data_IF_722978157226
#
_entry.id   IF_722978157226
#
_cell.length_a   1.000
_cell.length_b   1.000
_cell.length_c   1.000
_cell.angle_alpha   90.00
_cell.angle_beta   90.00
_cell.angle_gamma   90.00
#
_symmetry.space_group_name_H-M   'P 1'
#
loop_
_entity.id
_entity.type
_entity.pdbx_description
1 polymer ?
#
# COMPACT_ATOMS: atom_id res chain seq x y z
N UNK A 1 -6.18 28.17 -71.66
CA UNK A 1 -6.40 28.35 -69.72
C UNK A 1 -6.01 27.38 -69.33
N UNK A 2 -5.50 27.47 -68.49
CA UNK A 2 -4.46 25.93 -67.78
C UNK A 2 -5.66 25.83 -66.02
N UNK A 3 -5.70 24.83 -65.56
CA UNK A 3 -5.91 24.39 -64.60
C UNK A 3 -5.06 23.45 -63.90
N UNK A 4 -4.26 23.22 -63.17
CA UNK A 4 -3.59 21.96 -62.73
C UNK A 4 -3.94 22.12 -61.13
N UNK A 5 -5.02 20.89 -61.17
CA UNK A 5 -4.87 20.39 -59.36
C UNK A 5 -4.17 19.60 -58.65
N UNK A 6 -3.74 20.72 -58.00
CA UNK A 6 -2.84 20.18 -57.56
C UNK A 6 -3.29 19.53 -55.93
N UNK A 7 -3.90 18.57 -55.40
CA UNK A 7 -3.65 18.09 -54.58
C UNK A 7 -2.43 17.09 -54.13
N UNK A 8 -1.77 17.94 -52.89
CA UNK A 8 -0.69 17.65 -52.46
C UNK A 8 -1.05 17.11 -51.35
N UNK A 9 -1.07 15.39 -51.09
CA UNK A 9 -1.38 14.93 -49.99
C UNK A 9 0.20 14.72 -48.92
N UNK A 10 -0.51 15.23 -47.52
CA UNK A 10 0.52 15.51 -46.73
C UNK A 10 1.40 14.05 -46.22
N UNK A 11 2.35 14.06 -46.99
CA UNK A 11 3.42 12.70 -46.18
C UNK A 11 3.63 13.05 -44.89
N UNK A 12 3.15 12.43 -44.16
CA UNK A 12 3.85 12.38 -42.69
C UNK A 12 5.07 11.63 -42.57
N UNK A 13 5.87 11.85 -42.86
CA UNK A 13 7.38 11.34 -42.49
C UNK A 13 7.28 11.47 -41.27
N UNK A 14 6.48 10.12 -40.26
CA UNK A 14 6.78 10.05 -38.59
C UNK A 14 8.51 9.76 -38.53
N UNK A 15 9.34 10.55 -37.72
CA UNK A 15 10.60 10.24 -37.49
C UNK A 15 10.29 8.96 -36.70
N UNK A 16 10.87 7.80 -36.86
CA UNK A 16 11.37 7.16 -36.36
C UNK A 16 11.77 7.43 -34.70
N UNK A 17 13.08 8.22 -34.83
CA UNK A 17 13.83 8.69 -33.37
C UNK A 17 12.76 9.39 -32.92
N UNK A 18 11.22 9.63 -32.79
CA UNK A 18 10.32 10.27 -31.68
C UNK A 18 9.90 9.34 -31.48
N UNK A 19 9.46 8.07 -31.97
CA UNK A 19 9.16 6.86 -31.35
C UNK A 19 9.50 6.35 -30.34
N UNK A 20 10.82 5.82 -30.31
CA UNK A 20 11.51 5.47 -29.67
C UNK A 20 11.81 5.62 -28.02
N UNK A 21 12.09 7.24 -27.98
CA UNK A 21 11.85 7.94 -26.88
C UNK A 21 10.53 8.32 -26.42
N UNK A 22 9.92 8.70 -27.05
CA UNK A 22 7.87 8.86 -26.40
C UNK A 22 7.91 7.32 -25.81
N UNK A 23 8.30 5.86 -26.77
CA UNK A 23 7.63 4.39 -26.61
C UNK A 23 8.40 4.37 -25.01
N UNK A 24 9.70 5.00 -24.66
CA UNK A 24 10.26 4.39 -23.42
C UNK A 24 10.22 5.59 -22.29
N UNK A 25 9.58 6.68 -22.25
CA UNK A 25 8.81 7.41 -21.59
C UNK A 25 7.22 7.06 -21.51
N UNK A 26 6.41 6.33 -22.32
CA UNK A 26 4.85 5.46 -22.23
C UNK A 26 5.41 4.35 -21.30
N UNK A 27 6.40 3.52 -21.56
CA UNK A 27 6.79 2.21 -21.11
C UNK A 27 6.77 2.80 -19.24
N UNK A 28 7.77 3.50 -18.95
CA UNK A 28 7.71 4.32 -17.36
C UNK A 28 6.46 4.72 -16.77
N UNK A 29 6.23 5.55 -17.77
CA UNK A 29 4.57 6.10 -17.32
C UNK A 29 3.41 5.11 -16.94
N UNK A 30 3.25 4.16 -17.97
CA UNK A 30 2.70 3.08 -17.38
C UNK A 30 2.52 1.99 -16.11
N UNK A 31 4.07 2.02 -16.14
CA UNK A 31 4.32 0.73 -14.62
C UNK A 31 4.29 1.89 -14.03
N UNK A 32 4.14 3.34 -13.52
CA UNK A 32 3.93 3.84 -12.44
C UNK A 32 2.54 3.58 -12.19
N UNK A 33 1.68 4.08 -13.28
CA UNK A 33 0.29 4.12 -13.13
C UNK A 33 -0.07 2.64 -12.43
N UNK A 34 0.60 1.62 -12.87
CA UNK A 34 0.01 0.47 -12.51
C UNK A 34 0.22 0.40 -11.07
N UNK A 35 1.88 0.46 -10.54
CA UNK A 35 2.05 0.55 -8.81
C UNK A 35 1.25 1.40 -8.74
N UNK A 36 0.83 2.71 -9.07
CA UNK A 36 -0.05 3.47 -8.44
C UNK A 36 -1.36 3.27 -8.07
N UNK A 37 -2.22 2.40 -8.91
CA UNK A 37 -3.32 1.79 -9.15
C UNK A 37 -3.55 0.18 -8.21
N UNK A 38 -2.23 -0.61 -8.32
CA UNK A 38 -1.75 -1.08 -7.01
C UNK A 38 -1.88 -1.02 -5.69
N UNK A 39 -0.71 0.24 -5.06
CA UNK A 39 -1.13 0.73 -4.09
C UNK A 39 -2.36 1.16 -3.38
N UNK A 40 -3.50 1.39 -4.84
CA UNK A 40 -4.53 2.09 -4.09
C UNK A 40 -5.40 1.25 -4.31
N UNK A 41 -5.24 0.03 -4.75
CA UNK A 41 -6.19 -1.05 -4.33
C UNK A 41 -5.72 -1.84 -2.88
N UNK A 42 -4.50 -2.21 -2.86
CA UNK A 42 -4.07 -2.25 -1.01
C UNK A 42 -4.53 -1.29 -0.23
N UNK A 43 -4.51 0.06 -0.79
CA UNK A 43 -4.94 0.87 0.40
C UNK A 43 -6.78 0.87 0.21
N UNK A 44 -7.45 0.62 -0.31
CA UNK A 44 -9.18 0.62 -0.24
C UNK A 44 -9.01 -0.85 0.45
N UNK A 45 -8.44 -2.24 -0.02
CA UNK A 45 -8.24 -3.63 0.64
C UNK A 45 -8.07 -3.01 2.45
N UNK A 46 -7.19 -2.71 2.46
CA UNK A 46 -6.74 -2.31 3.95
C UNK A 46 -7.72 -1.37 4.73
N UNK A 47 -8.43 -0.38 4.27
CA UNK A 47 -9.46 0.36 4.59
C UNK A 47 -10.54 -0.56 4.58
N UNK A 48 -10.71 -1.44 3.82
CA UNK A 48 -11.94 -2.33 4.00
C UNK A 48 -11.67 -3.36 4.83
N UNK A 49 -10.75 -3.61 5.20
CA UNK A 49 -10.42 -4.53 6.31
C UNK A 49 -10.48 -4.06 7.49
N UNK A 50 -9.86 -3.14 8.08
CA UNK A 50 -10.32 -2.36 8.63
C UNK A 50 -11.68 -1.91 9.31
N UNK A 51 -12.22 -1.41 8.21
CA UNK A 51 -13.93 -1.09 8.47
C UNK A 51 -15.01 -2.57 8.69
N UNK A 52 -14.44 -3.62 7.92
CA UNK A 52 -15.29 -4.89 8.81
C UNK A 52 -14.79 -5.47 10.14
N UNK A 53 -13.66 -4.70 10.10
CA UNK A 53 -13.19 -5.30 12.00
C UNK A 53 -13.44 -4.44 12.76
N UNK A 54 -14.22 -3.26 12.55
CA UNK A 54 -14.69 -2.20 13.41
C UNK A 54 -16.15 -2.71 13.43
N UNK A 55 -16.67 -3.12 12.35
CA UNK A 55 -18.03 -3.44 12.24
C UNK A 55 -18.55 -4.76 13.21
N UNK A 56 -17.45 -5.83 13.40
CA UNK A 56 -17.18 -6.91 13.99
C UNK A 56 -17.07 -6.60 15.35
N UNK A 57 -15.86 -5.49 15.83
CA UNK A 57 -16.03 -4.55 17.15
C UNK A 57 -17.79 -4.63 17.68
N UNK A 58 -18.20 -3.30 17.08
CA UNK A 58 -19.22 -3.02 17.36
C UNK A 58 -20.36 -3.98 17.40
N UNK A 59 -20.42 -5.13 16.73
CA UNK A 59 -21.32 -6.50 16.86
C UNK A 59 -21.03 -7.12 17.94
N UNK A 60 -19.62 -7.26 17.95
CA UNK A 60 -19.64 -7.95 19.87
C UNK A 60 -20.05 -6.86 20.71
N UNK A 61 -19.65 -5.70 20.70
CA UNK A 61 -19.99 -4.94 22.12
C UNK A 61 -21.71 -4.69 22.31
N UNK A 62 -22.10 -4.61 20.79
CA UNK A 62 -23.61 -4.66 21.15
C UNK A 62 -23.88 -5.88 21.33
N UNK A 63 -24.03 -6.89 20.93
CA UNK A 63 -24.30 -8.24 21.85
C UNK A 63 -23.74 -8.58 23.28
N UNK A 64 -22.22 -8.04 24.23
CA UNK A 64 -21.96 -7.62 25.39
C UNK A 64 -22.74 -6.79 26.42
N UNK A 65 -23.33 -5.11 25.61
CA UNK A 65 -24.57 -4.76 26.37
C UNK A 65 -26.01 -5.23 26.37
N UNK A 66 -26.61 -6.20 25.00
CA UNK A 66 -27.84 -6.77 25.23
C UNK A 66 -27.41 -7.71 26.56
N UNK A 67 -26.72 -8.78 26.63
CA UNK A 67 -26.27 -9.74 27.59
C UNK A 67 -26.51 -9.15 29.36
N UNK A 68 -25.59 -7.38 29.45
CA UNK A 68 -25.82 -7.01 30.54
C UNK A 68 -26.94 -6.45 31.19
N UNK A 69 -28.06 -5.94 29.65
CA UNK A 69 -29.46 -5.57 29.92
C UNK A 69 -30.24 -6.93 30.24
N UNK A 70 -29.92 -7.83 29.93
CA UNK A 70 -30.59 -9.36 29.86
C UNK A 70 -30.28 -9.78 31.62
N UNK A 71 -29.21 -9.46 32.18
CA UNK A 71 -29.05 -9.80 33.30
C UNK A 71 -29.94 -8.78 34.55
N UNK A 72 -30.07 -7.66 34.12
CA UNK A 72 -30.11 -6.24 34.55
C UNK A 72 -31.69 -6.69 34.92
N UNK A 73 -32.34 -7.29 34.13
CA UNK A 73 -33.60 -7.35 33.74
C UNK A 73 -34.33 -8.76 34.66
N UNK A 74 -33.66 -9.85 34.78
CA UNK A 74 -33.88 -10.95 35.41
C UNK A 74 -33.41 -10.77 36.75
N UNK A 75 -32.52 -9.91 37.42
CA UNK A 75 -32.17 -9.57 38.65
C UNK A 75 -33.40 -8.59 39.14
N UNK A 76 -34.18 -7.15 38.34
CA UNK A 76 -35.22 -6.61 39.13
C UNK A 76 -36.60 -7.08 39.08
N UNK A 77 -36.58 -8.21 38.06
CA UNK A 77 -37.80 -9.66 37.86
C UNK A 77 -37.69 -10.29 39.13
N UNK A 78 -36.47 -10.53 39.54
CA UNK A 78 -36.45 -11.56 41.13
C UNK A 78 -36.72 -10.62 42.14
N UNK A 79 -36.17 -9.60 42.04
CA UNK A 79 -36.61 -8.84 43.08
C UNK A 79 -38.21 -8.50 43.31
N UNK A 80 -38.51 -8.25 42.26
CA UNK A 80 -39.91 -7.88 42.25
C UNK A 80 -40.56 -8.90 42.93
N UNK A 81 -40.11 -10.53 41.98
CA UNK A 81 -41.29 -11.25 42.66
C UNK A 81 -40.97 -11.55 44.45
N UNK A 82 -39.57 -11.80 44.84
CA UNK A 82 -39.54 -11.54 46.41
C UNK A 82 -40.57 -10.57 46.85
N UNK A 83 -40.61 -9.43 46.61
CA UNK A 83 -41.29 -8.30 47.24
C UNK A 83 -42.71 -8.68 47.33
N UNK A 84 -43.58 -9.25 46.48
CA UNK A 84 -44.67 -9.69 46.46
C UNK A 84 -44.95 -11.22 46.82
N UNK A 85 -43.66 -12.03 47.32
CA UNK A 85 -43.97 -13.01 48.36
C UNK A 85 -44.01 -13.08 49.23
N UNK A 86 -43.23 -11.50 50.06
CA UNK A 86 -43.14 -10.95 51.09
C UNK A 86 -44.38 -10.12 51.49
N UNK A 87 -44.84 -9.55 50.76
CA UNK A 87 -46.37 -9.10 50.83
C UNK A 87 -47.53 -9.72 51.22
N UNK A 88 -47.11 -11.43 50.35
CA UNK A 88 -48.64 -12.03 50.55
C UNK A 88 -48.55 -12.70 51.76
N UNK A 89 -47.32 -13.09 52.40
CA UNK A 89 -46.90 -14.36 53.53
C UNK A 89 -47.46 -13.15 54.85
N UNK A 90 -46.82 -11.91 54.40
CA UNK A 90 -47.38 -10.80 56.34
C UNK A 90 -49.00 -10.54 56.04
N UNK A 91 -50.07 -10.57 54.70
CA UNK A 91 -50.81 -10.34 54.67
C UNK A 91 -51.47 -11.93 55.27
N UNK A 92 -50.82 -12.88 54.58
CA UNK A 92 -51.27 -14.08 55.48
C UNK A 92 -51.65 -14.35 57.39
N UNK A 93 -50.35 -13.37 57.52
CA UNK A 93 -49.97 -13.70 59.11
C UNK A 93 -50.81 -12.90 59.83
N UNK A 94 -51.54 -11.67 59.26
CA UNK A 94 -51.92 -10.54 60.18
C UNK A 94 -53.72 -11.49 59.98
N UNK A 95 -54.22 -11.85 59.23
CA UNK A 95 -55.30 -12.38 59.17
C UNK A 95 -55.81 -13.39 59.82
N UNK A 96 -54.34 -14.15 60.66
CA UNK A 96 -54.90 -15.40 61.76
C UNK A 96 -55.19 -15.25 62.74
N UNK A 97 -55.89 -15.97 63.34
CA UNK A 97 -55.73 -16.36 64.77
C UNK A 97 -55.26 -16.63 65.66
N UNK A 98 -54.66 -16.25 66.80
CA UNK A 98 -53.66 -16.58 67.75
C UNK A 98 -52.57 -17.54 68.06
N UNK A 99 -53.52 -19.21 67.89
CA UNK A 99 -53.05 -20.30 67.75
C UNK A 99 -52.60 -20.75 66.48
N UNK A 100 -53.53 -19.88 65.52
CA UNK A 100 -52.67 -20.37 63.72
C UNK A 100 -51.75 -19.37 63.21
N UNK A 101 -51.65 -18.27 64.21
CA UNK A 101 -50.53 -17.47 64.20
C UNK A 101 -49.22 -17.76 64.90
N UNK A 102 -48.66 -18.61 65.77
CA UNK A 102 -47.96 -19.49 66.36
C UNK A 102 -47.77 -20.09 65.80
N UNK A 103 -48.24 -21.14 64.97
CA UNK A 103 -47.92 -22.30 63.57
C UNK A 103 -48.01 -21.65 62.17
N UNK A 104 -48.46 -20.22 61.97
CA UNK A 104 -47.92 -19.87 60.71
C UNK A 104 -46.65 -18.97 60.79
N UNK A 105 -46.27 -18.61 62.47
CA UNK A 105 -45.41 -18.16 62.37
C UNK A 105 -44.03 -19.48 62.69
N UNK A 106 -44.00 -20.26 62.53
CA UNK A 106 -43.04 -21.40 62.61
C UNK A 106 -42.78 -21.71 61.18
N UNK A 107 -43.59 -22.04 60.55
CA UNK A 107 -44.26 -21.95 58.53
C UNK A 107 -43.53 -20.73 58.19
N UNK A 108 -43.43 -19.92 58.32
CA UNK A 108 -42.93 -18.37 58.31
C UNK A 108 -41.55 -18.52 58.70
N UNK A 109 -41.05 -18.41 59.18
CA UNK A 109 -39.26 -18.79 60.13
C UNK A 109 -39.04 -19.78 59.13
N UNK A 110 -39.40 -21.07 59.12
CA UNK A 110 -38.56 -21.82 57.83
C UNK A 110 -38.53 -21.91 56.33
N UNK A 111 -39.56 -20.67 56.14
CA UNK A 111 -39.66 -20.11 54.67
C UNK A 111 -39.04 -19.50 54.25
N UNK A 112 -38.72 -18.24 55.40
CA UNK A 112 -37.64 -17.60 55.20
C UNK A 112 -35.97 -18.19 55.50
N UNK A 113 -35.87 -19.13 56.43
CA UNK A 113 -35.18 -20.05 56.23
C UNK A 113 -34.18 -20.47 55.24
N UNK A 114 -34.83 -21.38 54.87
CA UNK A 114 -35.01 -21.60 53.30
C UNK A 114 -34.76 -20.99 51.96
N UNK A 115 -35.34 -19.44 52.28
CA UNK A 115 -35.41 -18.60 51.50
C UNK A 115 -34.00 -17.91 51.35
N UNK A 116 -33.74 -17.85 52.52
CA UNK A 116 -32.58 -17.33 52.58
C UNK A 116 -31.20 -18.22 52.20
N UNK A 117 -31.60 -19.38 52.23
CA UNK A 117 -30.41 -20.56 52.28
C UNK A 117 -30.05 -20.29 50.32
N UNK A 118 -31.55 -20.18 49.93
CA UNK A 118 -31.56 -20.42 48.46
C UNK A 118 -30.98 -19.55 47.64
N UNK A 119 -31.50 -18.21 48.33
CA UNK A 119 -30.67 -17.03 47.97
C UNK A 119 -28.75 -16.87 48.09
N UNK A 120 -28.42 -17.34 49.01
CA UNK A 120 -27.30 -17.68 49.62
C UNK A 120 -26.64 -18.64 48.65
N UNK A 121 -27.23 -19.54 48.43
CA UNK A 121 -26.71 -20.31 47.15
C UNK A 121 -26.57 -19.62 45.76
N UNK A 122 -27.54 -19.06 45.11
CA UNK A 122 -27.87 -18.29 44.15
C UNK A 122 -26.72 -16.96 44.25
N UNK A 123 -26.30 -16.34 45.06
CA UNK A 123 -25.38 -15.36 45.91
C UNK A 123 -23.73 -15.80 44.65
N UNK A 124 -23.71 -17.00 46.05
CA UNK A 124 -22.28 -18.25 45.52
C UNK A 124 -22.05 -18.14 44.41
N UNK A 125 -23.18 -18.93 43.70
CA UNK A 125 -22.98 -19.30 41.74
C UNK A 125 -22.88 -18.11 40.92
N UNK A 126 -23.55 -16.94 41.47
CA UNK A 126 -23.67 -15.73 40.70
C UNK A 126 -21.68 -15.13 41.07
N UNK A 127 -21.23 -15.32 42.41
CA UNK A 127 -20.05 -14.60 42.55
C UNK A 127 -18.96 -15.82 41.94
N UNK A 128 -18.94 -16.90 41.91
CA UNK A 128 -18.15 -18.19 41.14
C UNK A 128 -18.41 -17.65 39.54
N UNK A 129 -19.46 -17.43 38.96
CA UNK A 129 -19.77 -17.14 37.16
C UNK A 129 -19.00 -15.44 36.82
N UNK A 130 -19.09 -14.75 37.59
CA UNK A 130 -18.62 -13.36 37.64
C UNK A 130 -16.82 -13.83 37.66
N UNK A 131 -16.22 -14.44 38.91
CA UNK A 131 -14.91 -14.52 38.97
C UNK A 131 -14.56 -15.16 37.79
N UNK A 132 -15.34 -16.33 36.97
CA UNK A 132 -14.86 -16.80 35.64
C UNK A 132 -14.86 -15.63 34.51
N UNK A 133 -16.09 -15.21 33.93
CA UNK A 133 -15.76 -13.55 33.41
C UNK A 133 -14.64 -13.44 33.55
N UNK A 134 -14.46 -12.79 34.70
CA UNK A 134 -13.58 -11.83 35.00
C UNK A 134 -11.65 -12.26 34.89
N UNK A 135 -11.59 -13.56 35.17
CA UNK A 135 -10.45 -13.94 34.62
C UNK A 135 -10.28 -14.92 32.91
N UNK A 136 -11.37 -14.63 32.06
CA UNK A 136 -11.83 -14.67 30.72
C UNK A 136 -11.54 -13.40 30.06
N UNK A 137 -11.71 -12.10 31.07
CA UNK A 137 -11.18 -11.18 30.28
C UNK A 137 -10.20 -10.81 30.72
N UNK A 138 -9.64 -10.87 31.56
CA UNK A 138 -7.91 -10.95 31.87
C UNK A 138 -6.98 -11.66 30.48
N UNK A 139 -6.86 -12.83 30.65
CA UNK A 139 -6.59 -13.52 29.51
C UNK A 139 -6.85 -12.87 28.15
N UNK A 140 -7.99 -12.56 27.99
CA UNK A 140 -8.20 -11.97 26.45
C UNK A 140 -7.26 -10.84 26.23
N UNK A 141 -7.06 -9.93 27.21
CA UNK A 141 -6.82 -8.41 27.25
C UNK A 141 -5.16 -8.71 27.28
N UNK A 142 -4.54 -9.62 27.99
CA UNK A 142 -3.31 -9.87 27.92
C UNK A 142 -3.07 -10.69 26.36
N UNK A 143 -3.95 -11.47 25.53
CA UNK A 143 -3.67 -12.17 24.69
C UNK A 143 -3.65 -10.91 23.29
N UNK A 144 -4.42 -10.14 23.38
CA UNK A 144 -4.42 -9.13 22.95
C UNK A 144 -3.55 -8.22 23.40
N UNK A 145 -2.81 -7.74 24.16
CA UNK A 145 -1.26 -6.77 23.97
C UNK A 145 -0.51 -7.60 23.30
N UNK A 146 -0.65 -9.10 23.63
CA UNK A 146 0.90 -9.67 22.74
C UNK A 146 0.58 -9.60 21.49
N UNK A 147 -0.73 -9.57 20.96
CA UNK A 147 -0.81 -9.65 19.29
C UNK A 147 -0.71 -7.99 19.04
N UNK A 148 -0.89 -6.87 19.43
CA UNK A 148 -0.12 -5.84 19.28
C UNK A 148 0.98 -5.62 19.08
N UNK A 149 1.72 -5.89 20.13
CA UNK A 149 3.07 -6.15 20.20
C UNK A 149 3.84 -6.51 19.22
N UNK A 150 3.52 -8.00 18.59
CA UNK A 150 3.91 -8.63 17.53
C UNK A 150 3.94 -7.95 16.24
N UNK A 151 2.02 -7.36 16.41
CA UNK A 151 2.34 -6.54 15.47
C UNK A 151 2.77 -5.23 14.72
N UNK A 152 3.20 -4.15 15.56
CA UNK A 152 3.87 -3.02 16.18
C UNK A 152 5.52 -3.98 15.87
N UNK A 153 5.89 -4.84 16.19
CA UNK A 153 7.37 -5.37 16.19
C UNK A 153 7.83 -5.91 14.36
N UNK A 154 6.35 -6.56 13.67
CA UNK A 154 6.37 -6.54 12.76
C UNK A 154 6.50 -5.17 11.74
N UNK A 155 6.09 -4.35 11.89
CA UNK A 155 5.70 -2.73 11.29
C UNK A 155 7.15 -2.55 11.29
N UNK A 156 8.08 -2.18 12.21
CA UNK A 156 9.15 -1.60 13.11
C UNK A 156 9.99 -2.74 11.71
N UNK A 157 9.98 -3.85 11.90
CA UNK A 157 10.87 -4.39 10.70
C UNK A 157 10.65 -4.30 9.06
N UNK A 158 8.85 -4.24 8.90
CA UNK A 158 9.26 -3.55 7.24
C UNK A 158 9.45 -2.23 7.15
N UNK A 159 9.31 -1.48 7.89
CA UNK A 159 10.01 0.60 7.50
C UNK A 159 11.38 0.51 7.86
N UNK A 160 12.00 -0.87 8.50
CA UNK A 160 13.72 -0.64 8.20
C UNK A 160 13.95 -1.90 7.08
N UNK A 161 13.25 -2.26 6.50
CA UNK A 161 13.41 -2.88 5.21
C UNK A 161 13.22 -1.95 4.07
N UNK A 162 12.33 -0.96 3.62
CA UNK A 162 12.14 -0.28 3.04
C UNK A 162 12.94 0.95 3.21
N UNK A 163 13.36 1.59 4.43
CA UNK A 163 14.69 2.70 4.76
C UNK A 163 15.63 2.08 3.39
N UNK A 164 16.05 0.59 4.02
CA UNK A 164 17.55 0.09 3.49
C UNK A 164 17.29 0.16 1.81
N UNK A 165 16.25 -0.27 1.13
CA UNK A 165 15.50 -0.10 -0.10
C UNK A 165 15.87 1.42 -0.72
N UNK A 166 15.47 2.33 -0.09
CA UNK A 166 15.62 3.47 -0.31
C UNK A 166 16.80 4.00 -0.69
N UNK A 167 17.71 3.52 0.61
CA UNK A 167 19.43 3.99 -0.14
C UNK A 167 19.51 3.21 -0.69
N UNK A 168 19.44 1.67 -1.19
CA UNK A 168 19.87 1.31 -2.73
C UNK A 168 19.88 1.77 -4.05
N UNK A 169 18.07 2.24 -4.02
CA UNK A 169 17.52 2.89 -4.86
C UNK A 169 18.74 4.22 -5.02
N UNK A 170 18.54 5.03 -3.71
CA UNK A 170 19.51 6.48 -3.71
C UNK A 170 20.54 6.75 -4.58
N UNK A 171 21.98 4.96 -4.33
CA UNK A 171 22.68 5.43 -5.01
C UNK A 171 23.12 4.84 -6.29
N UNK A 172 21.96 3.96 -6.37
CA UNK A 172 21.73 3.37 -7.92
C UNK A 172 21.63 4.73 -8.94
N UNK A 173 20.63 5.47 -8.44
CA UNK A 173 20.26 6.65 -9.66
C UNK A 173 21.42 7.96 -9.25
N UNK A 174 22.29 7.71 -7.94
CA UNK A 174 23.66 9.19 -8.09
C UNK A 174 24.44 8.13 -9.51
N UNK A 175 24.98 6.87 -9.33
CA UNK A 175 25.40 6.15 -10.40
C UNK A 175 25.37 6.30 -11.40
N UNK A 176 23.63 6.13 -12.35
CA UNK A 176 23.21 6.48 -13.42
C UNK A 176 23.40 7.87 -13.94
N UNK A 177 23.27 9.04 -12.84
CA UNK A 177 23.56 10.42 -13.42
C UNK A 177 25.14 10.39 -13.56
N UNK A 178 26.20 10.25 -12.97
CA UNK A 178 27.61 9.99 -13.04
C UNK A 178 27.40 9.48 -14.34
N UNK A 179 27.10 8.22 -14.82
CA UNK A 179 27.36 7.69 -16.01
C UNK A 179 26.67 8.72 -17.44
N UNK A 180 25.56 9.29 -17.04
CA UNK A 180 25.27 10.28 -18.18
C UNK A 180 25.73 11.28 -18.07
N UNK A 181 26.38 12.11 -17.15
CA UNK A 181 27.40 13.35 -17.14
C UNK A 181 28.40 13.02 -17.67
N UNK A 182 28.95 11.77 -17.78
CA UNK A 182 29.99 10.85 -18.25
C UNK A 182 29.88 11.05 -20.01
N UNK A 183 28.97 10.31 -20.46
CA UNK A 183 27.92 10.37 -22.23
C UNK A 183 27.68 12.21 -22.31
N UNK A 184 27.48 12.78 -21.54
CA UNK A 184 27.01 14.27 -21.92
C UNK A 184 28.44 14.99 -22.56
N UNK A 185 29.46 14.70 -21.41
CA UNK A 185 30.49 15.69 -22.07
C UNK A 185 31.71 14.74 -23.37
N UNK A 186 31.02 13.41 -23.40
CA UNK A 186 31.84 13.18 -24.68
C UNK A 186 31.70 12.92 -25.91
N UNK A 187 30.17 13.68 -26.11
CA UNK A 187 28.98 13.82 -27.28
C UNK A 187 29.77 15.42 -27.31
N UNK A 188 29.60 16.22 -26.76
CA UNK A 188 30.16 17.60 -27.10
C UNK A 188 31.43 18.30 -27.68
N UNK A 189 32.29 16.96 -27.30
CA UNK A 189 33.77 16.94 -28.11
C UNK A 189 33.73 16.53 -29.59
N UNK A 190 32.61 15.05 -29.42
CA UNK A 190 32.60 14.79 -31.03
C UNK A 190 32.22 16.06 -31.74
N UNK A 191 30.94 16.65 -31.41
CA UNK A 191 29.95 17.87 -32.23
C UNK A 191 31.50 18.99 -32.63
N UNK A 192 32.42 19.02 -31.50
CA UNK A 192 33.23 20.54 -31.46
C UNK A 192 34.22 19.75 -32.76
N UNK A 193 34.57 18.70 -32.78
CA UNK A 193 35.35 18.28 -33.27
C UNK A 193 35.11 18.05 -35.31
N UNK A 194 33.70 18.12 -34.93
CA UNK A 194 32.94 18.12 -36.53
C UNK A 194 33.19 19.31 -37.07
N UNK A 195 32.54 20.15 -36.06
CA UNK A 195 32.59 21.52 -36.62
C UNK A 195 34.10 22.30 -37.10
N UNK A 196 35.14 21.83 -36.33
CA UNK A 196 36.71 22.06 -36.97
C UNK A 196 36.92 21.53 -38.66
N UNK A 197 36.30 19.97 -38.82
CA UNK A 197 36.86 19.69 -39.80
C UNK A 197 36.50 20.39 -40.71
N UNK A 198 37.44 20.09 -41.81
CA UNK A 198 36.79 20.68 -43.56
C UNK A 198 36.30 19.66 -44.90
N UNK A 199 35.72 20.01 -45.03
CA UNK A 199 34.99 19.44 -46.02
C UNK A 199 35.83 18.84 -47.04
N UNK A 200 36.06 17.02 -47.07
CA UNK A 200 37.12 16.29 -47.98
C UNK A 200 38.02 15.99 -46.77
N UNK A 201 38.15 16.31 -45.50
CA UNK A 201 39.13 15.89 -44.99
C UNK A 201 39.15 13.95 -44.81
N UNK A 202 39.92 13.03 -44.92
CA UNK A 202 40.10 11.98 -45.36
C UNK A 202 39.86 11.46 -43.21
N UNK A 203 38.65 10.63 -43.38
CA UNK A 203 38.83 9.54 -42.16
C UNK A 203 38.90 8.37 -42.00
N UNK A 204 39.55 7.27 -40.97
CA UNK A 204 39.57 6.05 -41.55
C UNK A 204 38.47 5.65 -41.11
N UNK A 205 37.66 5.42 -40.23
CA UNK A 205 36.53 5.62 -39.66
C UNK A 205 35.97 5.96 -38.39
N UNK A 206 34.63 6.16 -38.11
CA UNK A 206 33.90 6.28 -36.93
C UNK A 206 33.15 4.68 -35.99
N UNK A 207 33.26 5.31 -34.61
CA UNK A 207 32.82 4.31 -34.08
C UNK A 207 31.26 4.77 -33.43
N UNK A 208 30.32 3.81 -33.76
CA UNK A 208 28.27 4.47 -33.40
C UNK A 208 28.07 3.14 -32.53
N UNK A 209 27.96 3.79 -31.12
CA UNK A 209 26.90 2.18 -30.32
C UNK A 209 27.88 1.09 -30.26
N UNK A 210 29.50 1.32 -30.14
CA UNK A 210 30.83 0.38 -30.07
C UNK A 210 30.54 -0.29 -31.42
N UNK A 211 30.20 0.18 -32.76
CA UNK A 211 30.66 -0.33 -33.79
C UNK A 211 31.37 0.57 -34.46
N UNK A 212 32.54 0.13 -35.48
CA UNK A 212 33.64 0.67 -36.28
C UNK A 212 33.08 0.68 -37.38
N UNK A 213 32.89 1.95 -38.38
CA UNK A 213 32.52 2.14 -39.36
C UNK A 213 33.42 2.14 -40.47
N UNK A 214 34.12 1.86 -41.29
CA UNK A 214 35.12 2.26 -42.07
C UNK A 214 34.58 3.69 -43.15
N UNK A 215 35.64 4.11 -43.44
CA UNK A 215 35.21 5.32 -44.24
C UNK A 215 36.51 5.81 -45.02
N UNK A 216 36.24 6.70 -45.98
CA UNK A 216 37.04 7.21 -46.88
C UNK A 216 37.19 9.08 -46.29
N UNK A 217 36.26 9.73 -46.34
CA UNK A 217 35.99 11.21 -45.95
C UNK A 217 34.98 11.63 -45.47
N UNK A 218 35.41 12.49 -44.78
CA UNK A 218 34.00 13.46 -44.94
C UNK A 218 33.35 14.31 -45.87
N UNK A 219 31.92 14.19 -46.13
CA UNK A 219 31.72 14.92 -47.00
C UNK A 219 30.85 15.97 -46.72
N UNK A 220 29.95 16.03 -45.74
CA UNK A 220 29.64 17.63 -45.18
C UNK A 220 29.21 16.85 -43.35
N UNK A 221 29.11 18.24 -42.91
CA UNK A 221 28.54 18.24 -41.06
C UNK A 221 27.54 19.68 -41.41
N UNK A 222 26.41 19.31 -40.93
CA UNK A 222 25.48 20.25 -41.01
C UNK A 222 25.11 20.07 -39.59
N UNK A 223 25.61 22.00 -39.41
CA UNK A 223 25.49 22.36 -37.56
C UNK A 223 23.94 22.18 -37.26
N UNK A 224 22.75 22.84 -38.15
CA UNK A 224 21.23 22.79 -37.23
C UNK A 224 20.76 21.18 -36.71
N UNK A 225 21.42 20.18 -37.94
CA UNK A 225 20.91 18.71 -37.45
C UNK A 225 22.10 17.98 -36.77
N UNK A 226 23.15 18.79 -36.56
CA UNK A 226 24.54 17.64 -36.10
C UNK A 226 23.82 16.72 -36.51
N UNK A 227 23.96 16.39 -37.53
CA UNK A 227 24.28 15.19 -39.18
C UNK A 227 25.59 15.21 -39.83
N UNK A 228 26.31 14.23 -39.70
CA UNK A 228 27.81 14.03 -40.25
C UNK A 228 27.32 13.13 -41.42
N UNK A 229 27.78 13.67 -42.74
CA UNK A 229 28.13 12.29 -44.08
C UNK A 229 29.36 12.62 -44.08
N UNK A 230 29.23 10.78 -45.08
CA UNK A 230 30.96 10.59 -44.48
C UNK A 230 30.38 9.44 -46.27
N UNK A 231 31.93 9.17 -46.82
CA UNK A 231 31.71 8.28 -47.74
C UNK A 231 32.55 7.31 -47.42
N UNK A 232 32.32 6.05 -47.90
CA UNK A 232 33.05 5.03 -48.04
C UNK A 232 33.92 4.90 -48.92
N UNK A 233 34.88 3.53 -48.65
CA UNK A 233 35.49 3.15 -49.59
C UNK A 233 34.88 2.05 -51.35
N UNK A 234 33.68 1.54 -50.89
CA UNK A 234 32.91 1.53 -51.76
C UNK A 234 31.80 1.91 -52.92
N UNK A 235 32.54 3.29 -52.13
CA UNK A 235 31.32 5.14 -52.94
C UNK A 235 29.82 4.98 -51.87
N UNK A 236 30.03 4.37 -50.97
CA UNK A 236 28.52 4.53 -50.57
C UNK A 236 28.31 5.12 -49.46
N UNK A 237 27.51 5.84 -49.09
CA UNK A 237 27.39 7.26 -48.19
C UNK A 237 26.57 6.74 -46.71
N UNK A 238 27.24 6.96 -45.75
CA UNK A 238 27.21 7.37 -44.33
C UNK A 238 26.73 8.16 -43.66
N UNK A 239 25.36 8.50 -43.27
CA UNK A 239 24.64 9.56 -42.64
C UNK A 239 24.88 9.02 -41.06
N UNK A 240 25.51 9.96 -39.89
CA UNK A 240 25.59 9.99 -38.55
C UNK A 240 25.18 10.88 -37.86
N UNK A 241 24.44 10.56 -36.60
CA UNK A 241 24.46 11.16 -35.63
C UNK A 241 25.65 11.72 -35.07
N UNK A 242 26.18 12.97 -34.81
CA UNK A 242 27.23 13.58 -34.40
C UNK A 242 27.60 13.13 -32.71
N UNK A 243 26.22 13.07 -32.34
CA UNK A 243 25.67 12.85 -30.86
C UNK A 243 25.98 11.11 -30.45
N UNK A 244 25.57 10.55 -31.88
CA UNK A 244 26.09 8.97 -31.48
C UNK A 244 27.44 8.66 -31.81
N UNK A 245 28.18 9.22 -32.37
CA UNK A 245 29.70 8.81 -32.65
C UNK A 245 30.42 9.06 -31.12
N UNK A 246 30.80 8.45 -30.76
CA UNK A 246 31.38 7.61 -29.68
C UNK A 246 33.46 8.15 -29.93
N UNK A 247 33.91 7.86 -31.47
CA UNK A 247 35.33 8.29 -31.45
C UNK A 247 35.25 8.38 -33.06
N UNK A 248 36.83 9.25 -33.64
CA UNK A 248 36.52 9.41 -35.21
C UNK A 248 37.92 9.43 -35.09
N UNK A 249 38.90 8.12 -36.14
CA UNK A 249 39.79 7.90 -36.16
C UNK A 249 40.46 8.32 -37.88
N UNK A 250 41.66 8.90 -37.45
CA UNK A 250 42.08 9.76 -38.78
C UNK A 250 43.30 8.92 -39.14
N UNK A 251 43.64 8.89 -40.47
CA UNK A 251 44.64 8.00 -40.91
C UNK A 251 45.51 8.62 -40.51
N UNK A 252 46.63 7.85 -40.09
CA UNK A 252 47.88 7.65 -39.97
C UNK A 252 48.81 8.35 -40.91
N UNK A 253 49.43 9.67 -40.94
CA UNK A 253 50.33 10.24 -41.68
C UNK A 253 51.60 9.51 -42.04
#
# INVERSE_FOLDING_TARGET
>A
MVYFNNRVEPQLYSNPRHQITQNQGYFYHNRLLYYMDKLEKTSKEGFNHIGKKVDEINSKQDKFLFSLWEIRKMQRDYENRKRIELENVTDVIQNMGEKQRKTGANQLEHFMTKFAQENEKQRKDLEQKLEVIDARLREKETNEAKEINHLVEKQEAAEQNRLEHQEQISSQLEDLKKIQNQSVKSSQAIVKLLRSLSVGKPVDSITVRGHQIPLKRLISYEQETDLATFLQEDGNIVIADAHQIVAITFPTT
#
